data_IF_818686096366
#
_entry.id   IF_818686096366
#
_cell.length_a   1.000
_cell.length_b   1.000
_cell.length_c   1.000
_cell.angle_alpha   90.00
_cell.angle_beta   90.00
_cell.angle_gamma   90.00
#
_symmetry.space_group_name_H-M   'P 1'
#
loop_
_entity.id
_entity.type
_entity.pdbx_description
1 polymer ?
#
# COMPACT_ATOMS: atom_id res chain seq x y z
N UNK A 1 -3.76 16.98 -16.24
CA UNK A 1 -3.51 16.09 -15.83
C UNK A 1 -3.39 15.99 -14.40
N UNK A 2 -3.97 15.04 -13.20
CA UNK A 2 -3.97 15.52 -12.24
C UNK A 2 -2.45 14.64 -11.83
N UNK A 3 -1.55 15.57 -11.07
CA UNK A 3 -0.26 15.20 -10.20
C UNK A 3 -0.25 13.84 -9.66
N UNK A 4 0.87 13.28 -10.18
CA UNK A 4 1.37 11.64 -10.03
C UNK A 4 2.00 12.62 -8.13
N UNK A 5 0.82 11.79 -7.60
CA UNK A 5 2.07 12.12 -5.94
C UNK A 5 2.53 10.35 -5.65
N UNK A 6 3.75 10.40 -5.53
CA UNK A 6 4.17 9.20 -5.17
C UNK A 6 4.04 8.89 -3.70
N UNK A 7 3.99 7.61 -3.41
CA UNK A 7 4.08 7.39 -1.64
C UNK A 7 4.98 5.88 -1.83
N UNK A 8 4.98 5.40 -0.13
CA UNK A 8 5.53 4.68 0.05
C UNK A 8 4.70 3.66 0.28
N UNK A 9 4.47 1.92 -0.20
CA UNK A 9 3.69 1.42 0.68
C UNK A 9 4.08 0.79 1.59
N UNK A 10 3.72 0.31 3.04
CA UNK A 10 4.44 -0.20 3.72
C UNK A 10 3.80 -1.43 4.32
N UNK A 11 4.04 -2.95 3.98
CA UNK A 11 3.44 -3.98 4.50
C UNK A 11 4.26 -3.75 5.96
N UNK A 12 3.51 -3.31 7.20
CA UNK A 12 4.27 -3.19 8.38
C UNK A 12 3.49 -4.39 9.94
N UNK A 13 4.28 -5.57 8.96
CA UNK A 13 3.78 -6.85 9.82
C UNK A 13 4.83 -7.13 11.06
N UNK A 14 5.46 -5.92 11.18
CA UNK A 14 6.42 -5.90 12.59
C UNK A 14 5.49 -5.35 13.75
N UNK A 15 5.48 -6.88 14.68
CA UNK A 15 4.62 -6.17 15.77
C UNK A 15 5.18 -4.91 16.53
N UNK A 16 4.04 -4.21 17.02
CA UNK A 16 4.71 -2.57 17.50
C UNK A 16 5.04 -3.01 18.82
N UNK A 17 6.52 -2.91 18.92
CA UNK A 17 6.95 -2.71 20.32
C UNK A 17 7.31 -1.37 20.63
N UNK A 18 8.18 -0.77 22.08
CA UNK A 18 8.22 0.25 21.87
C UNK A 18 9.19 0.79 20.57
N UNK A 19 9.40 0.43 20.19
CA UNK A 19 10.99 1.06 19.03
C UNK A 19 10.63 0.31 17.82
N UNK A 20 9.66 -0.66 17.55
CA UNK A 20 9.93 -1.42 16.52
C UNK A 20 8.99 -0.53 15.26
N UNK A 21 8.16 0.59 15.73
CA UNK A 21 7.90 1.32 14.40
C UNK A 21 8.43 2.64 14.49
N UNK A 22 9.49 2.88 15.14
CA UNK A 22 10.28 4.25 15.05
C UNK A 22 10.58 4.46 13.41
N UNK A 23 11.63 3.06 13.18
CA UNK A 23 11.65 3.74 11.85
C UNK A 23 11.15 4.40 10.85
N UNK A 24 9.60 4.04 10.48
CA UNK A 24 8.41 4.95 10.32
C UNK A 24 7.77 5.80 10.29
N UNK A 25 8.04 6.18 11.73
CA UNK A 25 6.85 7.03 12.26
C UNK A 25 8.06 8.52 12.38
N UNK A 26 9.67 8.26 12.66
CA UNK A 26 10.94 9.01 12.19
C UNK A 26 10.78 9.54 10.98
N UNK A 27 10.11 8.46 10.00
CA UNK A 27 10.65 9.13 8.27
C UNK A 27 9.23 10.09 7.70
N UNK A 28 8.18 9.69 8.54
CA UNK A 28 6.89 10.20 8.35
C UNK A 28 6.99 11.80 8.77
N UNK A 29 7.60 11.60 10.15
CA UNK A 29 7.56 13.07 10.90
C UNK A 29 8.28 13.79 10.49
N UNK A 30 9.82 13.39 9.86
CA UNK A 30 10.77 14.46 9.10
C UNK A 30 10.18 14.77 7.49
N UNK A 31 9.39 14.16 7.21
CA UNK A 31 9.28 14.29 5.96
C UNK A 31 7.49 14.59 5.31
N UNK A 32 7.04 15.54 5.53
CA UNK A 32 5.22 16.01 5.61
C UNK A 32 5.36 15.57 3.99
N UNK A 33 5.53 15.89 3.35
CA UNK A 33 5.68 16.05 1.79
C UNK A 33 5.55 14.38 1.07
N UNK A 34 6.39 13.19 2.08
CA UNK A 34 6.14 12.29 1.32
C UNK A 34 5.21 11.58 2.62
N UNK A 35 4.34 10.62 1.08
CA UNK A 35 3.04 9.99 1.75
C UNK A 35 3.33 8.16 1.87
N UNK A 36 2.50 8.14 3.44
CA UNK A 36 3.01 6.53 3.70
C UNK A 36 1.95 5.82 3.21
N UNK A 37 1.55 4.95 2.70
CA UNK A 37 0.24 3.69 2.83
C UNK A 37 0.83 2.51 3.66
N UNK A 38 0.26 2.20 5.02
CA UNK A 38 0.57 1.75 5.89
C UNK A 38 -0.45 0.28 6.16
N UNK A 39 -0.13 -0.73 5.78
CA UNK A 39 -0.89 -1.95 6.01
C UNK A 39 -0.68 -2.73 7.49
N UNK A 40 -1.57 -2.57 8.63
CA UNK A 40 -0.89 -3.10 9.31
C UNK A 40 -2.28 -4.46 9.54
N UNK A 41 -1.58 -5.63 10.34
CA UNK A 41 -1.89 -6.87 9.92
C UNK A 41 -1.68 -7.69 11.73
N UNK A 42 -2.43 -7.71 12.53
CA UNK A 42 -2.56 -8.30 13.60
C UNK A 42 -2.75 -9.65 13.88
N UNK A 43 -2.97 -10.16 13.17
CA UNK A 43 -3.83 -11.29 13.12
C UNK A 43 -4.39 -12.48 11.81
N UNK A 44 -3.54 -12.04 11.10
CA UNK A 44 -3.89 -12.23 9.79
C UNK A 44 -5.35 -11.13 9.43
N UNK A 45 -5.86 -10.72 9.37
CA UNK A 45 -6.78 -9.86 9.62
C UNK A 45 -7.03 -9.07 11.14
N UNK A 46 -8.27 -8.48 11.53
CA UNK A 46 -8.33 -7.76 12.69
C UNK A 46 -8.17 -8.40 14.15
N UNK A 47 -8.29 -9.91 14.09
CA UNK A 47 -8.43 -11.02 15.11
C UNK A 47 -9.77 -10.96 15.39
N UNK A 48 -10.23 -11.78 16.68
CA UNK A 48 -11.40 -11.98 17.29
C UNK A 48 -12.09 -10.84 18.12
N UNK A 49 -10.84 -9.97 18.42
CA UNK A 49 -10.93 -9.31 19.61
C UNK A 49 -11.79 -8.26 18.88
N UNK A 50 -12.69 -6.87 19.85
CA UNK A 50 -12.94 -5.78 19.29
C UNK A 50 -12.07 -4.69 19.33
N UNK A 51 -10.95 -4.50 19.71
CA UNK A 51 -9.91 -4.29 19.55
C UNK A 51 -8.35 -4.63 19.61
N UNK A 52 -7.60 -4.57 18.83
CA UNK A 52 -6.32 -5.24 19.02
C UNK A 52 -5.61 -4.95 20.64
N UNK A 53 -4.50 -5.20 20.42
CA UNK A 53 -3.69 -5.41 21.72
C UNK A 53 -3.60 -4.23 22.19
N UNK A 54 -2.86 -3.91 23.16
CA UNK A 54 -2.49 -2.66 23.71
C UNK A 54 -1.37 -1.72 23.08
N UNK A 55 -0.49 -2.82 22.87
CA UNK A 55 0.43 -2.32 21.86
C UNK A 55 0.40 -1.58 20.51
N UNK A 56 -0.71 -2.57 19.54
CA UNK A 56 -1.27 -2.16 18.21
C UNK A 56 -2.41 -0.63 18.98
N UNK A 57 -2.85 -0.61 19.67
CA UNK A 57 -3.71 0.21 20.04
C UNK A 57 -2.44 1.95 20.10
N UNK A 58 -1.54 1.52 20.82
CA UNK A 58 -0.34 2.59 20.89
C UNK A 58 -0.12 3.07 19.91
N UNK A 59 0.68 2.14 18.84
CA UNK A 59 1.37 2.62 17.41
C UNK A 59 0.48 3.02 16.36
N UNK A 60 -0.88 2.45 17.06
CA UNK A 60 -2.21 3.09 15.65
C UNK A 60 -2.69 4.47 16.02
N UNK A 61 -2.02 4.61 17.35
CA UNK A 61 -2.36 6.10 17.85
C UNK A 61 -1.24 6.98 17.24
N UNK A 62 0.28 6.46 17.69
CA UNK A 62 1.31 6.94 16.86
C UNK A 62 0.78 7.18 15.13
N UNK A 63 0.83 6.18 14.55
CA UNK A 63 0.38 6.64 13.38
C UNK A 63 -0.44 7.67 12.37
N UNK A 64 -1.70 7.63 13.87
CA UNK A 64 -3.27 8.46 13.47
C UNK A 64 -2.49 10.17 13.18
N UNK A 65 -1.43 10.44 14.18
CA UNK A 65 -1.18 11.67 14.80
C UNK A 65 -0.49 12.42 13.02
N UNK A 66 0.13 11.34 12.30
CA UNK A 66 0.80 11.81 11.18
C UNK A 66 0.11 11.99 9.98
N UNK A 67 -0.33 13.09 9.74
CA UNK A 67 -1.20 13.68 7.80
C UNK A 67 -0.74 13.04 6.63
N UNK A 68 0.76 12.63 6.74
CA UNK A 68 1.10 11.83 5.50
C UNK A 68 1.11 10.29 5.46
N UNK A 69 0.47 9.87 6.32
CA UNK A 69 0.15 8.31 6.99
C UNK A 69 -1.42 8.01 6.15
N UNK A 70 -1.24 7.04 5.33
CA UNK A 70 -2.73 6.55 5.49
C UNK A 70 -2.62 5.06 5.87
N UNK A 71 -3.67 4.58 6.72
CA UNK A 71 -3.65 3.20 7.24
C UNK A 71 -4.74 2.65 6.91
N UNK A 72 -3.93 1.50 6.36
CA UNK A 72 -4.90 0.17 5.97
C UNK A 72 -5.12 -0.87 7.40
N UNK A 73 -5.69 -1.36 7.23
CA UNK A 73 -6.13 -3.07 7.65
C UNK A 73 -6.34 -4.23 6.90
N UNK A 74 -5.24 -4.94 7.16
CA UNK A 74 -5.05 -6.04 6.60
C UNK A 74 -6.28 -6.82 6.41
N UNK A 75 -6.31 -7.38 5.34
CA UNK A 75 -7.86 -8.86 4.81
C UNK A 75 -7.43 -9.93 3.78
N UNK A 76 -7.69 -10.78 3.69
CA UNK A 76 -7.25 -11.68 2.63
C UNK A 76 -8.44 -12.75 2.32
N UNK A 77 -8.25 -12.56 1.15
CA UNK A 77 -9.90 -12.83 0.81
C UNK A 77 -9.26 -14.40 0.01
N UNK A 78 -8.33 -15.26 -0.11
CA UNK A 78 -7.83 -16.37 -0.22
C UNK A 78 -8.20 -16.72 -1.74
N UNK A 79 -7.84 -15.69 -2.72
CA UNK A 79 -7.97 -15.68 -4.46
C UNK A 79 -9.38 -15.88 -4.49
N UNK A 80 -10.69 -15.44 -3.38
CA UNK A 80 -12.02 -15.28 -3.67
C UNK A 80 -12.46 -16.92 -3.08
N UNK A 81 -12.27 -17.60 -2.37
CA UNK A 81 -12.70 -18.36 -2.32
C UNK A 81 -13.09 -18.51 -0.93
N UNK A 82 -12.96 -17.42 -0.08
CA UNK A 82 -12.92 -16.74 1.51
C UNK A 82 -14.73 -15.90 1.37
N UNK A 83 -15.71 -16.79 2.20
CA UNK A 83 -17.14 -16.29 2.42
C UNK A 83 -16.91 -14.83 2.50
N UNK A 84 -17.76 -13.84 1.92
CA UNK A 84 -18.40 -12.80 1.85
C UNK A 84 -18.09 -12.51 2.65
N UNK A 85 -19.45 -12.60 4.09
CA UNK A 85 -19.81 -12.77 5.25
C UNK A 85 -18.78 -12.47 5.98
N UNK A 86 -17.37 -13.09 5.76
CA UNK A 86 -16.03 -13.06 6.64
C UNK A 86 -15.53 -11.96 6.43
N UNK A 87 -15.32 -11.36 4.82
CA UNK A 87 -14.80 -10.17 4.90
C UNK A 87 -15.32 -9.25 5.77
N UNK A 88 -16.83 -9.51 4.99
CA UNK A 88 -17.63 -8.06 6.01
C UNK A 88 -17.41 -8.18 7.49
N UNK A 89 -17.39 -9.11 8.11
CA UNK A 89 -16.96 -8.80 9.75
C UNK A 89 -15.56 -8.34 10.01
N UNK A 90 -14.67 -8.82 9.10
CA UNK A 90 -13.66 -7.92 9.19
C UNK A 90 -13.46 -6.87 9.47
N UNK A 91 -14.00 -6.00 7.92
CA UNK A 91 -14.16 -4.72 7.66
C UNK A 91 -14.63 -3.82 8.67
N UNK A 92 -16.13 -4.96 9.12
CA UNK A 92 -16.62 -4.01 10.57
C UNK A 92 -15.79 -4.40 11.65
N UNK A 93 -14.86 -5.04 11.97
CA UNK A 93 -13.80 -4.98 13.50
C UNK A 93 -12.84 -3.93 12.97
N UNK A 94 -12.28 -3.94 11.87
CA UNK A 94 -11.45 -2.41 11.52
C UNK A 94 -11.92 -1.12 11.70
N UNK A 95 -13.52 -1.02 10.78
CA UNK A 95 -14.22 0.27 11.47
C UNK A 95 -14.48 0.54 12.69
N UNK A 96 -14.72 -0.42 13.67
CA UNK A 96 -15.03 -0.39 15.09
C UNK A 96 -13.80 -0.20 15.83
N UNK A 97 -12.74 0.02 15.32
CA UNK A 97 -11.91 0.37 16.47
C UNK A 97 -11.78 1.77 16.11
N UNK A 98 -12.02 2.60 15.63
CA UNK A 98 -12.04 4.25 15.33
C UNK A 98 -13.19 4.75 16.12
N UNK A 99 -14.11 3.87 16.28
CA UNK A 99 -15.34 3.83 17.28
C UNK A 99 -14.93 3.80 18.38
N UNK A 100 -14.31 2.49 18.76
CA UNK A 100 -14.02 2.08 20.16
C UNK A 100 -12.88 2.54 21.25
N UNK A 101 -11.95 3.12 20.11
CA UNK A 101 -10.76 3.68 20.85
C UNK A 101 -10.34 5.17 19.82
N UNK A 102 -10.52 6.27 20.86
CA UNK A 102 -9.97 7.56 20.74
C UNK A 102 -8.99 8.04 19.60
N UNK A 103 -8.81 8.40 19.14
CA UNK A 103 -6.94 8.38 18.53
C UNK A 103 -6.50 7.40 17.40
N UNK A 104 -6.91 5.89 17.34
CA UNK A 104 -7.20 5.34 16.11
C UNK A 104 -7.78 5.82 15.17
N UNK A 105 -6.74 5.42 14.15
CA UNK A 105 -7.28 5.92 12.21
C UNK A 105 -7.75 4.75 11.20
N UNK A 106 -8.32 4.54 11.16
CA UNK A 106 -8.20 3.37 10.15
C UNK A 106 -8.68 3.74 8.64
N UNK A 107 -7.79 4.09 7.38
CA UNK A 107 -8.52 5.35 6.48
C UNK A 107 -8.86 4.06 5.46
N UNK A 108 -8.83 2.74 5.39
CA UNK A 108 -9.23 2.16 4.58
C UNK A 108 -8.51 0.60 4.29
N UNK A 109 -8.74 -0.01 3.54
CA UNK A 109 -8.59 -2.28 3.47
C UNK A 109 -7.31 -1.97 2.79
N UNK A 110 -6.79 -3.05 2.88
CA UNK A 110 -6.24 -3.68 2.02
C UNK A 110 -6.30 -5.15 1.70
N UNK A 111 -6.82 -5.27 1.05
CA UNK A 111 -7.32 -6.94 0.19
C UNK A 111 -6.32 -8.06 -0.15
N UNK A 112 -5.71 -8.65 0.70
CA UNK A 112 -4.19 -9.19 -0.01
C UNK A 112 -5.39 -10.63 -0.98
N UNK A 113 -4.18 -11.85 -0.90
CA UNK A 113 -4.68 -12.42 -2.17
C UNK A 113 -5.84 -12.75 -2.83
N UNK A 114 -5.97 -10.95 -3.74
CA UNK A 114 -6.85 -11.12 -4.69
C UNK A 114 -7.07 -12.26 -5.58
N UNK A 115 -8.31 -11.99 -6.06
CA UNK A 115 -8.20 -13.09 -7.83
C UNK A 115 -7.97 -12.12 -8.89
N UNK A 116 -7.10 -13.00 -9.56
CA UNK A 116 -6.62 -12.36 -11.16
C UNK A 116 -7.63 -12.55 -11.95
N UNK A 117 -8.34 -13.50 -11.87
CA UNK A 117 -9.28 -13.98 -12.65
C UNK A 117 -10.63 -13.20 -13.26
N UNK A 118 -10.87 -12.45 -13.99
CA UNK A 118 -11.87 -11.55 -14.19
C UNK A 118 -13.31 -12.08 -14.03
N UNK A 119 -13.71 -13.49 -14.15
CA UNK A 119 -14.98 -13.85 -13.43
C UNK A 119 -15.41 -13.43 -11.90
N UNK A 120 -14.20 -12.83 -11.02
CA UNK A 120 -14.29 -12.73 -9.73
C UNK A 120 -14.40 -11.04 -9.41
N UNK A 121 -14.72 -10.52 -10.88
CA UNK A 121 -14.55 -9.34 -10.59
C UNK A 121 -16.05 -8.38 -9.85
N UNK A 122 -16.89 -9.26 -9.94
CA UNK A 122 -17.67 -8.94 -9.19
C UNK A 122 -17.84 -9.52 -7.23
N UNK A 123 -16.82 -10.38 -6.67
CA UNK A 123 -16.40 -10.85 -5.68
C UNK A 123 -15.49 -9.66 -4.68
N UNK A 124 -14.84 -9.24 -5.85
CA UNK A 124 -13.88 -8.00 -5.39
C UNK A 124 -14.50 -6.45 -5.19
N UNK A 125 -15.44 -6.58 -6.30
CA UNK A 125 -16.35 -5.49 -6.00
C UNK A 125 -17.37 -4.79 -5.27
N UNK A 126 -17.97 -6.34 -4.72
CA UNK A 126 -19.01 -6.14 -3.63
C UNK A 126 -18.08 -6.08 -2.34
N UNK A 127 -17.07 -6.63 -1.98
CA UNK A 127 -16.32 -6.21 -0.92
C UNK A 127 -15.40 -4.52 -0.98
N UNK A 128 -14.94 -4.13 -2.12
CA UNK A 128 -14.76 -2.54 -1.84
C UNK A 128 -16.18 -1.43 -1.83
N UNK A 129 -17.36 -1.95 -2.42
CA UNK A 129 -18.65 -1.51 -1.93
C UNK A 129 -18.69 -1.30 -0.17
N UNK A 130 -18.61 -2.82 -0.17
CA UNK A 130 -18.85 -3.10 1.59
C UNK A 130 -17.66 -2.11 2.57
N UNK A 131 -16.50 -2.06 2.07
CA UNK A 131 -15.36 -1.03 2.78
C UNK A 131 -16.11 0.35 2.42
N UNK A 132 -16.38 0.76 1.56
CA UNK A 132 -17.30 2.56 1.25
C UNK A 132 -18.08 2.60 1.55
N UNK A 133 -19.27 1.62 2.33
CA UNK A 133 -20.56 1.90 2.95
C UNK A 133 -20.07 2.14 4.56
N UNK A 134 -19.14 1.07 4.96
CA UNK A 134 -18.90 1.39 6.34
C UNK A 134 -18.02 2.39 6.90
N UNK A 135 -17.56 2.77 6.25
CA UNK A 135 -16.38 3.51 7.21
C UNK A 135 -17.05 5.09 7.04
N UNK A 136 -16.82 5.81 7.65
CA UNK A 136 -17.55 7.33 7.60
C UNK A 136 -16.84 8.20 6.76
N UNK A 137 -15.53 7.96 6.45
CA UNK A 137 -14.81 9.38 5.72
C UNK A 137 -14.48 8.61 4.33
N UNK A 138 -13.80 8.82 2.82
CA UNK A 138 -13.33 7.78 1.62
C UNK A 138 -12.62 7.02 2.14
N UNK A 139 -13.04 5.91 2.04
CA UNK A 139 -12.08 4.85 2.46
C UNK A 139 -11.23 4.12 1.05
N UNK A 140 -9.70 4.49 1.44
CA UNK A 140 -9.22 3.66 0.21
C UNK A 140 -9.11 2.26 0.15
N UNK A 141 -9.38 1.94 -0.60
CA UNK A 141 -9.51 0.19 -1.19
C UNK A 141 -8.15 -0.38 -1.89
N UNK A 142 -7.47 -0.94 -1.40
CA UNK A 142 -6.43 -1.68 -2.38
C UNK A 142 -6.53 -3.33 -2.46
N UNK A 143 -6.20 -3.45 -3.46
CA UNK A 143 -6.25 -5.00 -3.98
C UNK A 143 -4.97 -5.38 -4.00
N UNK A 144 -4.52 -6.78 -3.24
CA UNK A 144 -2.99 -7.15 -4.02
C UNK A 144 -3.51 -8.53 -4.89
N UNK A 145 -3.34 -8.46 -6.13
CA UNK A 145 -3.25 -9.92 -6.84
C UNK A 145 -1.82 -10.41 -6.99
N UNK A 146 -0.63 -9.55 -6.89
CA UNK A 146 0.15 -9.27 -7.08
C UNK A 146 1.10 -9.64 -8.50
N UNK A 147 0.09 -9.51 -9.47
CA UNK A 147 0.09 -9.53 -10.77
C UNK A 147 -0.59 -8.51 -11.79
N UNK A 148 -0.88 -8.32 -12.97
CA UNK A 148 -1.39 -7.43 -13.78
C UNK A 148 -2.91 -7.90 -13.94
N UNK A 149 -3.68 -7.55 -13.47
CA UNK A 149 -5.22 -8.11 -13.44
C UNK A 149 -5.90 -6.88 -15.05
N UNK A 150 -7.08 -7.50 -15.61
CA UNK A 150 -7.94 -7.22 -16.23
C UNK A 150 -8.39 -5.45 -15.36
N UNK A 151 -8.64 -5.28 -16.59
CA UNK A 151 -9.22 -3.53 -15.82
C UNK A 151 -10.56 -3.41 -15.73
N UNK A 152 -11.18 -4.23 -15.06
CA UNK A 152 -12.53 -4.49 -14.75
C UNK A 152 -12.20 -4.28 -13.36
N UNK A 153 -10.97 -4.31 -12.54
CA UNK A 153 -10.91 -4.51 -11.26
C UNK A 153 -10.91 -2.82 -10.64
N UNK A 154 -9.60 -2.37 -11.58
CA UNK A 154 -9.76 -0.83 -11.51
C UNK A 154 -10.88 0.10 -11.19
N UNK A 155 -11.85 -0.30 -11.70
CA UNK A 155 -13.01 0.35 -11.39
C UNK A 155 -13.47 0.33 -9.75
N UNK A 156 -13.41 -0.91 -8.95
CA UNK A 156 -13.61 -0.92 -8.01
C UNK A 156 -12.53 -0.47 -7.03
N UNK A 157 -11.27 -0.43 -7.04
CA UNK A 157 -10.04 -0.24 -6.18
C UNK A 157 -9.44 1.40 -6.31
N UNK A 158 -9.67 1.50 -5.27
CA UNK A 158 -7.97 2.67 -5.65
C UNK A 158 -6.91 2.32 -6.10
N UNK A 159 -6.29 1.50 -5.98
CA UNK A 159 -4.96 0.88 -6.11
C UNK A 159 -4.73 -0.66 -6.39
N UNK A 160 -4.15 -1.02 -7.15
CA UNK A 160 -3.89 -2.48 -7.34
C UNK A 160 -2.27 -2.92 -6.93
N UNK A 161 -2.07 -3.58 -6.49
CA UNK A 161 -0.80 -4.14 -6.84
C UNK A 161 -0.63 -5.25 -7.80
N UNK A 162 0.05 -4.37 -8.57
CA UNK A 162 0.42 -5.35 -9.62
C UNK A 162 1.86 -6.58 -9.85
N UNK A 163 2.74 -5.84 -9.13
CA UNK A 163 3.98 -6.61 -8.89
C UNK A 163 3.52 -6.94 -7.09
N UNK A 164 4.31 -8.34 -7.34
CA UNK A 164 4.82 -8.67 -5.40
C UNK A 164 5.37 -9.86 -5.80
N UNK A 165 6.86 -9.69 -5.60
CA UNK A 165 8.04 -10.65 -5.57
C UNK A 165 9.38 -10.24 -5.82
N UNK A 166 10.28 -11.10 -5.89
CA UNK A 166 11.44 -10.84 -5.87
C UNK A 166 12.03 -9.85 -6.67
N UNK A 167 13.13 -9.05 -6.36
CA UNK A 167 12.92 -7.86 -7.57
C UNK A 167 14.16 -7.94 -8.37
N UNK A 168 14.71 -9.60 -9.30
CA UNK A 168 15.38 -10.06 -9.82
C UNK A 168 14.45 -10.60 -10.53
N UNK A 169 13.00 -10.48 -10.35
CA UNK A 169 12.05 -11.19 -11.16
C UNK A 169 11.31 -10.01 -12.32
N UNK A 170 11.15 -8.64 -12.22
CA UNK A 170 11.06 -7.25 -12.07
C UNK A 170 11.55 -7.10 -13.76
N UNK A 171 12.54 -7.70 -14.35
CA UNK A 171 12.52 -7.62 -15.14
C UNK A 171 12.63 -8.95 -16.87
N UNK A 172 11.89 -9.28 -15.94
CA UNK A 172 11.28 -10.40 -16.74
C UNK A 172 10.52 -10.04 -17.74
N UNK A 173 10.98 -11.22 -19.15
CA UNK A 173 9.63 -10.70 -20.13
C UNK A 173 8.29 -10.90 -19.73
N UNK A 174 7.76 -11.47 -18.86
CA UNK A 174 6.81 -11.58 -18.35
C UNK A 174 6.05 -10.75 -18.30
N UNK A 175 6.86 -10.03 -17.03
CA UNK A 175 6.69 -8.79 -16.36
C UNK A 175 6.21 -7.61 -17.13
N UNK A 176 7.47 -7.38 -17.81
CA UNK A 176 7.26 -6.02 -18.94
C UNK A 176 5.98 -6.80 -20.06
N UNK A 177 6.18 -7.59 -20.63
CA UNK A 177 5.02 -8.12 -21.65
C UNK A 177 3.66 -7.50 -21.21
N UNK A 178 3.34 -8.05 -19.56
CA UNK A 178 1.78 -7.63 -18.99
C UNK A 178 2.00 -6.15 -18.41
N UNK A 179 2.90 -5.59 -18.40
CA UNK A 179 2.87 -3.97 -17.80
C UNK A 179 2.83 -3.32 -18.83
N UNK A 180 3.39 -3.58 -20.38
CA UNK A 180 2.99 -2.76 -21.28
C UNK A 180 1.46 -2.72 -21.89
N UNK A 181 0.62 -3.75 -21.88
CA UNK A 181 -0.65 -3.58 -21.32
C UNK A 181 -1.14 -2.06 -20.66
N UNK A 182 -1.01 -2.32 -19.60
CA UNK A 182 -1.50 -0.92 -18.55
C UNK A 182 -1.07 0.12 -19.42
N UNK A 183 -1.78 0.78 -19.29
CA UNK A 183 -2.34 2.73 -20.39
C UNK A 183 -1.79 3.30 -18.57
N UNK A 184 -1.26 4.71 -19.31
CA UNK A 184 -1.09 5.66 -18.19
C UNK A 184 -1.94 5.47 -16.77
N UNK A 185 -3.27 5.72 -17.26
CA UNK A 185 -4.47 5.89 -15.99
C UNK A 185 -4.52 4.72 -15.12
N UNK A 186 -4.35 3.47 -15.77
CA UNK A 186 -4.05 2.09 -15.06
C UNK A 186 -2.60 2.10 -14.15
N UNK A 187 -1.35 2.59 -14.66
CA UNK A 187 -0.35 2.49 -14.09
C UNK A 187 -0.52 3.59 -12.90
N UNK A 188 -0.44 4.77 -13.32
CA UNK A 188 -1.51 5.41 -11.82
C UNK A 188 -2.55 4.93 -10.38
N UNK A 189 -2.68 3.95 -10.78
CA UNK A 189 -3.36 2.92 -9.69
C UNK A 189 -2.66 1.86 -9.26
N UNK A 190 -1.32 1.78 -9.79
CA UNK A 190 -0.75 0.81 -9.72
C UNK A 190 0.36 0.76 -8.57
N UNK A 191 0.40 -0.28 -7.65
CA UNK A 191 1.38 -0.63 -6.61
C UNK A 191 2.25 -1.56 -6.94
N UNK A 192 4.12 -1.15 -6.63
CA UNK A 192 4.68 -2.81 -7.17
C UNK A 192 5.74 -2.69 -5.83
N UNK A 193 5.31 -3.92 -5.27
CA UNK A 193 6.28 -4.72 -4.19
C UNK A 193 7.45 -5.52 -4.49
N UNK A 194 8.64 -5.10 -4.69
CA UNK A 194 9.49 -5.88 -4.91
C UNK A 194 10.70 -6.02 -3.56
N UNK A 195 10.43 -7.23 -3.17
CA UNK A 195 11.42 -7.85 -2.29
C UNK A 195 12.63 -8.44 -2.47
N UNK A 196 13.37 -9.18 -1.62
CA UNK A 196 14.78 -9.37 -1.54
C UNK A 196 15.32 -9.17 -2.61
N UNK A 197 15.50 -7.28 -2.75
CA UNK A 197 16.35 -6.84 -3.32
C UNK A 197 17.90 -6.89 -2.98
N UNK A 198 19.20 -7.14 -4.12
CA UNK A 198 20.35 -7.91 -3.58
C UNK A 198 21.01 -6.57 -3.07
N UNK A 199 20.70 -5.67 -3.18
CA UNK A 199 21.96 -4.04 -2.95
C UNK A 199 21.09 -2.99 -2.89
N UNK A 200 21.57 -1.63 -2.08
CA UNK A 200 21.73 -0.26 -1.99
C UNK A 200 21.17 0.15 -3.30
N UNK A 201 22.32 -0.46 -4.41
CA UNK A 201 22.29 0.72 -5.56
C UNK A 201 21.30 0.27 -6.35
N UNK A 202 20.57 -1.33 -6.39
CA UNK A 202 19.52 -2.00 -7.24
C UNK A 202 18.15 -1.31 -6.47
N UNK A 203 17.88 -1.08 -5.53
CA UNK A 203 16.73 -0.79 -4.63
C UNK A 203 17.14 0.59 -5.35
N UNK A 204 17.43 1.41 -5.31
CA UNK A 204 17.49 2.83 -5.49
C UNK A 204 17.16 3.18 -7.12
N UNK A 205 17.83 2.42 -7.46
CA UNK A 205 17.53 2.22 -9.31
C UNK A 205 16.33 1.51 -9.82
N UNK A 206 16.12 0.99 -8.86
CA UNK A 206 14.51 0.37 -9.09
C UNK A 206 13.39 0.96 -8.81
N UNK A 207 13.54 1.75 -7.58
CA UNK A 207 12.66 2.71 -7.01
C UNK A 207 12.31 4.29 -7.98
N UNK A 208 13.62 4.80 -8.30
CA UNK A 208 13.44 5.41 -9.63
C UNK A 208 12.70 5.00 -11.10
N UNK A 209 13.37 3.84 -11.67
CA UNK A 209 12.50 3.51 -12.72
C UNK A 209 11.23 3.45 -12.31
N UNK A 210 10.66 2.93 -11.22
CA UNK A 210 9.12 2.88 -11.08
C UNK A 210 8.62 4.61 -11.09
N UNK A 211 9.20 5.06 -10.63
CA UNK A 211 8.61 5.96 -10.41
C UNK A 211 8.50 7.26 -11.83
N UNK A 212 9.85 7.32 -12.29
CA UNK A 212 10.30 8.44 -13.57
C UNK A 212 10.06 7.65 -14.61
N UNK A 213 10.04 6.24 -15.11
CA UNK A 213 9.83 5.39 -16.58
C UNK A 213 8.40 5.27 -16.55
N UNK A 214 7.97 4.39 -15.78
CA UNK A 214 6.80 3.71 -15.44
C UNK A 214 5.70 4.32 -15.12
N UNK A 215 6.09 5.34 -14.67
CA UNK A 215 4.82 6.27 -14.20
C UNK A 215 3.75 5.67 -12.88
N UNK A 216 4.65 4.58 -12.09
CA UNK A 216 3.96 4.15 -11.01
C UNK A 216 4.03 4.69 -9.49
N UNK A 217 2.89 5.31 -9.26
CA UNK A 217 3.48 6.19 -7.98
C UNK A 217 3.51 5.13 -6.39
N UNK A 218 2.70 4.07 -6.56
CA UNK A 218 2.77 3.54 -4.92
C UNK A 218 4.13 2.59 -5.18
N UNK A 219 4.80 2.26 -4.33
CA UNK A 219 5.86 1.33 -4.71
C UNK A 219 6.72 0.67 -2.98
N UNK A 220 7.05 0.09 -3.06
CA UNK A 220 8.07 -0.90 -1.79
C UNK A 220 9.05 -1.53 -2.88
N UNK A 221 10.45 -1.03 -2.43
CA UNK A 221 11.79 -2.23 -2.80
C UNK A 221 12.24 -2.51 -1.59
N UNK A 222 12.38 -3.51 -1.01
CA UNK A 222 13.31 -3.91 0.04
C UNK A 222 13.97 -5.27 0.24
N UNK A 223 14.53 -5.77 0.96
CA UNK A 223 15.30 -7.10 0.77
C UNK A 223 15.05 -7.50 1.79
N UNK A 224 13.99 -7.64 2.58
CA UNK A 224 12.84 -8.63 2.98
C UNK A 224 11.51 -8.89 2.65
N UNK A 225 11.34 -10.21 2.33
CA UNK A 225 10.55 -10.74 2.03
C UNK A 225 9.56 -10.70 3.48
N UNK A 226 8.16 -11.16 3.21
CA UNK A 226 7.85 -11.27 4.53
C UNK A 226 7.03 -9.80 5.59
N UNK A 227 8.19 -9.00 5.51
CA UNK A 227 7.87 -7.80 5.69
C UNK A 227 8.05 -7.59 7.68
N UNK A 228 8.30 -8.48 8.24
CA UNK A 228 8.11 -8.62 9.39
C UNK A 228 10.06 -8.05 9.82
N UNK A 229 10.63 -7.04 9.01
CA UNK A 229 11.54 -6.42 9.81
C UNK A 229 11.86 -5.18 8.67
N UNK A 230 12.74 -4.68 9.28
CA UNK A 230 13.09 -3.38 8.81
C UNK A 230 13.86 -3.74 7.28
N UNK A 231 14.17 -3.10 6.30
CA UNK A 231 15.39 -2.78 5.20
C UNK A 231 16.14 -2.59 5.88
N UNK A 232 17.54 -2.47 5.65
CA UNK A 232 18.98 -1.84 6.17
C UNK A 232 19.21 -0.60 5.55
N UNK A 233 18.84 -0.28 4.49
CA UNK A 233 18.21 0.62 3.29
C UNK A 233 17.28 1.15 3.25
N UNK A 234 16.57 1.36 4.55
CA UNK A 234 15.45 1.60 4.74
C UNK A 234 15.46 3.67 4.72
N UNK A 235 16.05 4.38 5.55
CA UNK A 235 16.52 5.59 5.24
C UNK A 235 16.80 6.27 4.11
N UNK A 236 17.91 5.27 3.49
CA UNK A 236 17.96 6.10 1.89
C UNK A 236 17.18 5.54 1.20
N UNK A 237 16.31 4.99 1.34
CA UNK A 237 14.75 4.86 0.03
C UNK A 237 14.24 5.81 0.50
N UNK A 238 13.76 6.31 1.31
CA UNK A 238 12.96 7.61 2.02
C UNK A 238 13.14 8.28 1.14
N UNK A 239 14.89 8.93 1.28
CA UNK A 239 15.26 10.08 1.09
C UNK A 239 15.44 10.05 -0.09
N UNK A 240 15.74 9.37 -1.19
CA UNK A 240 15.56 9.42 -2.57
C UNK A 240 14.41 9.50 -3.11
N UNK A 241 13.43 8.75 -2.47
CA UNK A 241 11.50 9.32 -2.79
C UNK A 241 11.51 10.33 -2.42
N UNK A 242 11.91 11.15 -1.68
CA UNK A 242 11.94 12.12 -1.38
C UNK A 242 12.48 13.32 -2.64
N UNK A 243 13.92 13.32 -2.88
CA UNK A 243 14.45 13.99 -3.71
C UNK A 243 13.36 13.98 -5.09
N UNK A 244 13.03 12.74 -5.42
CA UNK A 244 12.25 12.47 -6.73
C UNK A 244 11.22 13.26 -6.60
N UNK A 245 10.13 12.97 -5.78
CA UNK A 245 8.98 13.63 -5.26
C UNK A 245 8.76 15.15 -5.72
N UNK A 246 9.87 16.37 -4.80
CA UNK A 246 10.24 17.50 -5.01
C UNK A 246 11.08 17.93 -6.27
N UNK A 247 11.68 17.17 -7.26
CA UNK A 247 12.04 17.18 -8.97
C UNK A 247 10.64 17.15 -10.00
N UNK A 248 9.91 16.32 -9.28
CA UNK A 248 8.62 16.16 -10.02
C UNK A 248 7.78 17.54 -10.13
N UNK A 249 7.35 18.07 -8.73
CA UNK A 249 6.83 19.47 -8.78
C UNK A 249 7.93 20.68 -9.44
N UNK A 250 8.59 20.71 -9.49
CA UNK A 250 9.65 21.49 -9.73
C UNK A 250 9.74 21.82 -11.17
N UNK A 251 9.67 20.31 -12.03
CA UNK A 251 9.46 20.40 -13.25
C UNK A 251 7.99 21.01 -13.87
N UNK A 252 6.98 20.58 -12.99
CA UNK A 252 5.76 20.98 -13.71
C UNK A 252 5.71 22.71 -13.26
N UNK A 253 5.80 23.13 -12.05
CA UNK A 253 5.85 24.57 -11.84
C UNK A 253 6.76 25.28 -12.57
N UNK A 254 7.77 24.93 -13.77
CA UNK A 254 8.27 25.30 -15.25
C UNK A 254 7.57 25.19 -16.23
N UNK A 255 7.03 24.90 -16.39
CA UNK A 255 5.89 24.43 -17.91
C UNK A 255 4.57 24.80 -17.90
N UNK A 256 4.61 25.79 -17.00
CA UNK A 256 3.19 26.91 -17.15
C UNK A 256 3.37 28.05 -16.98
N UNK A 257 4.38 28.80 -17.43
CA UNK A 257 4.90 29.97 -17.53
C UNK A 257 5.74 30.19 -19.08
N UNK A 258 5.38 29.79 -20.14
CA UNK A 258 5.52 30.02 -21.74
C UNK A 258 3.93 30.59 -22.35
#
# INVERSE_FOLDING_TARGET
>A
MAELKPFIFVPLYIYPTETSWQPLLAAAAKHPQLFFKVVVNPKNGPGPEALPDANYVTGLRALASLANVCVLGYIHCSWGERDQAELENDIMVYAGWTVRSPGIRIDGIFIDESPANAALVGYVAATARFVRKTFANPATVVYNPGVVVHVAFYQAADFIVIFENRASEWPSDFVQSNLSKLGPELRRKSIVIAHSCASQGLQLKLGRRLFQEYRIPGQLVTTQAGYASWCPYWESYWDEMRRWYNRSITLEGTSAGV
#
